data_IF_919193861756
#
_entry.id   IF_919193861756
#
_cell.length_a   1.000
_cell.length_b   1.000
_cell.length_c   1.000
_cell.angle_alpha   90.00
_cell.angle_beta   90.00
_cell.angle_gamma   90.00
#
_symmetry.space_group_name_H-M   'P 1'
#
loop_
_entity.id
_entity.type
_entity.pdbx_description
1 polymer ?
#
# COMPACT_ATOMS: atom_id res chain seq x y z
N UNK A 1 -7.56 -6.98 12.82
CA UNK A 1 -6.80 -8.20 12.33
C UNK A 1 -5.79 -8.27 12.15
N UNK A 2 -5.18 -9.16 12.44
CA UNK A 2 -3.62 -9.72 12.47
C UNK A 2 -3.88 -11.13 11.32
N UNK A 3 -2.71 -10.09 10.41
CA UNK A 3 -2.12 -11.09 9.31
C UNK A 3 -1.38 -12.43 9.71
N UNK A 4 -1.22 -13.47 9.44
CA UNK A 4 0.05 -13.97 9.23
C UNK A 4 1.64 -13.47 8.82
N UNK A 5 2.73 -14.02 9.88
CA UNK A 5 4.15 -12.97 9.33
C UNK A 5 4.68 -13.44 7.77
N UNK A 6 4.01 -14.55 7.19
CA UNK A 6 4.10 -14.78 5.95
C UNK A 6 3.31 -13.92 4.62
N UNK A 7 2.10 -13.49 4.95
CA UNK A 7 0.84 -12.95 4.22
C UNK A 7 1.78 -11.34 4.53
N UNK A 8 2.23 -10.79 5.59
CA UNK A 8 2.91 -9.25 5.65
C UNK A 8 4.13 -9.70 4.68
N UNK A 9 5.24 -10.36 4.75
CA UNK A 9 6.47 -10.67 4.24
C UNK A 9 6.50 -10.25 2.59
N UNK A 10 5.59 -11.49 2.36
CA UNK A 10 5.29 -11.34 0.87
C UNK A 10 4.33 -10.09 0.59
N UNK A 11 3.60 -9.39 0.90
CA UNK A 11 3.22 -8.14 0.45
C UNK A 11 3.91 -7.16 0.54
N UNK A 12 5.22 -7.41 1.49
CA UNK A 12 6.12 -6.08 2.01
C UNK A 12 7.17 -6.32 0.81
N UNK A 13 7.28 -7.76 -0.10
CA UNK A 13 8.20 -7.85 -1.27
C UNK A 13 7.76 -7.00 -2.12
N UNK A 14 6.42 -7.35 -2.46
CA UNK A 14 5.23 -6.80 -3.68
C UNK A 14 5.50 -4.97 -3.58
N UNK A 15 5.19 -4.56 -2.54
CA UNK A 15 4.79 -3.35 -1.81
C UNK A 15 6.21 -2.65 -2.84
N UNK A 16 7.75 -3.32 -1.94
CA UNK A 16 8.54 -2.25 -2.65
C UNK A 16 9.30 -2.70 -4.05
N UNK A 17 8.52 -4.01 -4.73
CA UNK A 17 8.70 -3.90 -5.99
C UNK A 17 7.87 -2.96 -7.25
N UNK A 18 6.74 -2.67 -6.18
CA UNK A 18 5.66 -1.76 -6.91
C UNK A 18 6.45 -0.07 -6.86
N UNK A 19 6.71 0.01 -5.74
CA UNK A 19 7.16 1.70 -5.16
C UNK A 19 8.59 1.74 -5.78
N UNK A 20 9.75 0.90 -6.12
CA UNK A 20 10.97 1.33 -6.81
C UNK A 20 11.33 1.51 -5.36
N UNK A 21 11.18 0.58 -4.13
CA UNK A 21 12.18 0.94 -2.94
C UNK A 21 12.49 -0.29 -2.08
N UNK A 22 13.33 -0.48 -1.20
CA UNK A 22 14.23 -1.39 -0.37
C UNK A 22 13.67 -1.40 0.79
N UNK A 23 13.25 0.27 1.27
CA UNK A 23 13.25 -0.07 3.07
C UNK A 23 11.66 -0.10 3.58
N UNK A 24 10.96 -1.02 3.18
CA UNK A 24 9.50 -1.12 3.79
C UNK A 24 9.90 -2.43 4.80
N UNK A 25 9.30 -2.21 5.88
CA UNK A 25 9.43 -3.32 6.70
C UNK A 25 8.29 -4.41 6.68
N UNK A 26 8.79 -5.56 6.68
CA UNK A 26 8.00 -6.82 7.31
C UNK A 26 7.77 -6.98 8.44
N UNK A 27 8.40 -6.60 9.46
CA UNK A 27 8.21 -6.91 10.80
C UNK A 27 6.54 -6.97 10.95
N UNK A 28 5.75 -6.22 11.08
CA UNK A 28 4.32 -5.85 11.71
C UNK A 28 3.91 -5.08 10.71
N UNK A 29 2.51 -4.86 10.49
CA UNK A 29 1.60 -3.96 9.73
C UNK A 29 1.85 -2.65 9.60
N UNK A 30 2.08 -2.25 11.33
CA UNK A 30 2.31 -1.17 11.71
C UNK A 30 3.15 -0.03 11.18
N UNK A 31 4.38 -0.45 11.53
CA UNK A 31 5.79 0.16 11.02
C UNK A 31 5.69 -0.18 9.30
N UNK A 32 5.19 -1.21 8.50
CA UNK A 32 4.75 -1.30 7.19
C UNK A 32 3.94 -0.37 6.73
N UNK A 33 2.53 -0.15 7.14
CA UNK A 33 1.84 1.17 7.12
C UNK A 33 2.36 2.59 7.24
N UNK A 34 2.94 2.79 8.32
CA UNK A 34 3.44 4.08 8.57
C UNK A 34 4.68 4.53 7.49
N UNK A 35 5.33 3.43 6.91
CA UNK A 35 6.53 3.76 5.85
C UNK A 35 6.36 3.90 4.63
N UNK A 36 5.45 3.25 4.18
CA UNK A 36 4.78 3.09 3.18
C UNK A 36 3.79 4.51 2.61
N UNK A 37 3.19 4.73 3.99
CA UNK A 37 2.71 6.64 3.80
C UNK A 37 3.83 7.46 3.77
N UNK A 38 4.87 7.36 4.35
CA UNK A 38 5.86 8.34 3.77
C UNK A 38 6.66 8.06 2.52
N UNK A 39 6.68 7.26 2.02
CA UNK A 39 6.57 6.87 0.20
C UNK A 39 5.65 7.44 0.07
N UNK A 40 4.55 7.24 -0.06
CA UNK A 40 3.04 7.74 -1.06
C UNK A 40 3.28 9.04 -0.57
N UNK A 41 3.49 9.82 0.96
CA UNK A 41 3.82 11.12 1.01
C UNK A 41 4.72 11.93 -0.10
N UNK A 42 5.99 11.19 -0.59
CA UNK A 42 6.96 11.94 -1.03
C UNK A 42 6.60 11.82 -2.50
N UNK A 43 5.95 10.71 -3.26
CA UNK A 43 5.16 10.81 -4.43
C UNK A 43 4.33 11.61 -4.97
N UNK A 44 3.38 11.96 -3.61
CA UNK A 44 2.29 13.07 -3.55
C UNK A 44 2.77 14.32 -3.98
N UNK A 45 4.06 14.46 -3.18
CA UNK A 45 5.00 15.84 -3.37
C UNK A 45 5.43 15.95 -3.92
N UNK A 46 6.36 15.12 -5.15
CA UNK A 46 7.25 14.84 -5.87
C UNK A 46 7.05 14.50 -7.58
N UNK A 47 6.08 13.60 -7.56
CA UNK A 47 5.10 12.91 -8.63
C UNK A 47 3.79 12.38 -8.65
N UNK A 48 3.14 13.01 -8.39
CA UNK A 48 1.33 12.50 -8.03
C UNK A 48 1.13 11.69 -9.93
N UNK A 49 1.70 11.97 -11.12
CA UNK A 49 1.69 10.58 -11.84
C UNK A 49 1.91 9.21 -11.48
N UNK A 50 3.06 9.31 -11.45
CA UNK A 50 3.65 7.81 -10.55
C UNK A 50 2.62 7.57 -9.85
N UNK A 51 2.39 7.67 -8.98
CA UNK A 51 1.42 7.37 -7.49
C UNK A 51 0.37 6.98 -8.02
N UNK A 52 -0.64 7.97 -9.31
CA UNK A 52 -1.81 7.29 -9.40
C UNK A 52 -1.52 6.14 -10.35
N UNK A 53 -0.42 5.96 -11.38
CA UNK A 53 -0.43 4.71 -11.98
C UNK A 53 0.09 3.94 -11.25
N UNK A 54 0.56 3.68 -9.83
CA UNK A 54 0.62 2.65 -9.22
C UNK A 54 -0.96 2.41 -8.85
N UNK A 55 -1.40 3.34 -7.96
CA UNK A 55 -2.58 2.79 -7.69
C UNK A 55 -3.74 1.81 -8.82
N UNK A 56 -3.64 2.26 -9.53
CA UNK A 56 -4.81 2.11 -11.17
C UNK A 56 -3.98 0.19 -10.93
N UNK A 57 -2.50 -0.11 -10.66
CA UNK A 57 -2.04 -1.35 -11.42
C UNK A 57 -2.56 -1.88 -9.77
N UNK A 58 -2.37 -1.23 -8.83
CA UNK A 58 -2.59 -2.03 -7.55
C UNK A 58 -3.86 -2.71 -7.46
N UNK A 59 -5.18 -2.36 -8.06
CA UNK A 59 -6.47 -2.32 -8.37
C UNK A 59 -6.90 -1.48 -7.37
N UNK A 60 -6.76 -0.32 -6.86
CA UNK A 60 -7.22 0.50 -5.61
C UNK A 60 -9.03 1.27 -6.50
N UNK A 61 -9.49 1.12 -5.69
CA UNK A 61 -10.43 1.99 -6.47
C UNK A 61 -10.79 3.62 -6.10
N UNK A 62 -11.01 4.01 -7.53
CA UNK A 62 -10.59 4.98 -7.47
C UNK A 62 -11.43 6.40 -7.29
N UNK A 63 -12.64 6.38 -6.00
CA UNK A 63 -13.58 6.05 -5.25
C UNK A 63 -13.19 6.85 -3.97
N UNK A 64 -12.55 5.59 -3.85
CA UNK A 64 -11.82 5.56 -2.73
C UNK A 64 -10.53 6.29 -2.56
N UNK A 65 -9.96 6.67 -3.45
CA UNK A 65 -8.58 7.72 -3.54
C UNK A 65 -9.03 8.85 -3.87
N UNK A 66 -9.92 9.50 -4.60
CA UNK A 66 -10.69 10.23 -4.53
C UNK A 66 -11.11 10.92 -3.40
N UNK A 67 -11.82 9.95 -2.29
CA UNK A 67 -12.33 10.39 -0.66
C UNK A 67 -11.11 10.08 -0.04
N UNK A 68 -10.20 9.88 -0.60
CA UNK A 68 -9.21 9.70 0.60
C UNK A 68 -8.38 10.95 -0.01
N UNK A 69 -8.00 11.81 -0.62
CA UNK A 69 -7.49 13.22 -1.29
C UNK A 69 -8.33 14.06 -0.72
N UNK A 70 -9.84 13.88 -0.21
CA UNK A 70 -10.40 15.10 0.54
C UNK A 70 -10.12 15.20 2.00
N UNK A 71 -9.22 16.24 1.76
CA UNK A 71 -8.40 16.85 2.93
C UNK A 71 -6.99 17.54 2.96
N UNK A 72 -7.35 18.75 3.90
CA UNK A 72 -6.06 19.79 3.78
C UNK A 72 -4.66 19.76 4.47
N UNK A 73 -4.56 18.39 4.62
CA UNK A 73 -3.15 17.89 4.77
C UNK A 73 -2.46 16.97 4.03
N UNK A 74 -1.53 17.24 3.33
CA UNK A 74 -0.80 15.86 2.67
C UNK A 74 -0.31 14.51 3.52
N UNK A 75 -0.17 14.59 4.66
CA UNK A 75 0.27 13.47 5.53
C UNK A 75 -1.08 12.74 5.64
N UNK A 76 -2.30 13.34 6.44
CA UNK A 76 -3.49 12.59 6.45
C UNK A 76 -3.89 11.53 5.27
N UNK A 77 -3.84 13.15 3.84
CA UNK A 77 -3.89 12.39 2.21
C UNK A 77 -3.17 10.79 2.30
N UNK A 78 -1.54 10.84 2.48
CA UNK A 78 -0.62 10.09 2.39
C UNK A 78 -0.78 8.63 3.39
N UNK A 79 -1.55 8.93 4.59
CA UNK A 79 -1.82 7.73 5.60
C UNK A 79 -2.47 6.77 4.74
N UNK A 80 -4.07 7.91 4.38
CA UNK A 80 -5.24 7.51 3.57
C UNK A 80 -5.10 6.20 2.66
N UNK A 81 -4.53 7.13 1.98
CA UNK A 81 -3.95 5.66 0.29
C UNK A 81 -3.05 4.74 0.55
N UNK A 82 -1.84 4.75 1.90
CA UNK A 82 -1.24 3.95 2.57
C UNK A 82 -2.34 2.91 2.87
N UNK A 83 -3.09 2.97 3.70
CA UNK A 83 -4.19 2.10 4.35
C UNK A 83 -4.70 0.93 3.11
N UNK A 84 -5.41 2.31 1.88
CA UNK A 84 -6.00 1.36 0.80
C UNK A 84 -4.98 0.66 0.13
N UNK A 85 -4.27 0.94 -0.23
CA UNK A 85 -3.17 0.18 -0.91
C UNK A 85 -2.72 -1.38 0.05
N UNK A 86 -2.17 -0.84 1.27
CA UNK A 86 -2.34 -2.00 1.98
C UNK A 86 -3.16 -2.99 2.33
N UNK A 87 -4.91 -2.67 2.27
CA UNK A 87 -6.02 -3.53 2.27
C UNK A 87 -5.65 -4.11 1.23
N UNK A 88 -5.48 -3.78 -0.20
CA UNK A 88 -5.82 -4.22 -1.53
C UNK A 88 -4.67 -5.42 -1.42
N UNK A 89 -3.42 -5.01 -1.44
CA UNK A 89 -2.31 -6.04 -1.24
C UNK A 89 -2.35 -7.18 -0.59
N UNK A 90 -2.51 -6.87 0.92
CA UNK A 90 -3.01 -8.20 2.14
C UNK A 90 -4.38 -9.31 1.37
N UNK A 91 -5.02 -8.37 0.64
CA UNK A 91 -6.31 -9.11 -0.08
C UNK A 91 -5.62 -10.25 -1.04
N UNK A 92 -4.89 -9.87 -1.61
CA UNK A 92 -4.60 -9.99 -2.89
C UNK A 92 -4.02 -11.86 -2.55
N UNK A 93 -3.11 -11.35 -1.17
CA UNK A 93 -2.09 -12.36 -0.85
C UNK A 93 -2.63 -13.38 -0.19
N UNK A 94 -3.45 -13.05 0.68
CA UNK A 94 -4.55 -13.94 1.32
C UNK A 94 -4.88 -14.89 0.30
N UNK A 95 -5.55 -13.63 -1.14
CA UNK A 95 -5.87 -14.68 -2.08
C UNK A 95 -5.14 -16.10 -2.73
N UNK A 96 -4.25 -15.12 -3.18
CA UNK A 96 -3.04 -16.37 -3.73
C UNK A 96 -2.66 -17.18 -2.57
N UNK A 97 -2.38 -16.88 -1.20
CA UNK A 97 -2.44 -18.24 -0.36
C UNK A 97 -3.48 -19.19 -0.18
N UNK A 98 -4.69 -19.11 -0.06
CA UNK A 98 -5.70 -20.06 0.22
C UNK A 98 -5.82 -20.51 -1.44
N UNK A 99 -5.52 -20.19 -2.64
CA UNK A 99 -5.80 -20.77 -3.87
C UNK A 99 -4.14 -21.83 -4.51
N UNK A 100 -2.98 -21.03 -4.23
CA UNK A 100 -2.14 -21.35 -4.69
C UNK A 100 -1.80 -22.72 -4.19
N UNK A 101 -2.66 -23.76 -3.57
CA UNK A 101 -2.32 -25.09 -3.63
C UNK A 101 -3.72 -25.97 -4.29
N UNK A 102 -4.31 -25.44 -5.39
CA UNK A 102 -5.16 -26.38 -5.69
C UNK A 102 -4.93 -26.05 -7.28
#
# INVERSE_FOLDING_TARGET
>A
MQYPPSIISSTTLRLQSLFETDNLPATNLESLHFKLARVILHLLNTDLAKLLHILYRIDVEERAVKEAMIADDQELIAERIARLVLKRELQKAELRQRYSGK
#
